data_IF_302909536263
#
_entry.id   IF_302909536263
#
_cell.length_a   1.000
_cell.length_b   1.000
_cell.length_c   1.000
_cell.angle_alpha   90.00
_cell.angle_beta   90.00
_cell.angle_gamma   90.00
#
_symmetry.space_group_name_H-M   'P 1'
#
loop_
_entity.id
_entity.type
_entity.pdbx_description
1 polymer ?
#
# COMPACT_ATOMS: atom_id res chain seq x y z
N UNK A 1 7.41 9.15 -10.77
CA UNK A 1 8.01 8.63 -12.12
C UNK A 1 9.43 7.97 -12.13
N UNK A 2 9.49 7.19 -12.56
CA UNK A 2 11.04 6.48 -12.78
C UNK A 2 10.84 5.20 -13.64
N UNK A 3 11.31 5.35 -15.19
CA UNK A 3 11.52 4.30 -15.84
C UNK A 3 10.37 4.89 -16.79
N UNK A 4 9.69 3.79 -18.22
CA UNK A 4 9.19 4.46 -19.09
C UNK A 4 7.59 4.55 -18.71
N UNK A 5 7.00 5.91 -18.98
CA UNK A 5 6.04 6.91 -18.63
C UNK A 5 5.21 6.42 -19.64
N UNK A 6 5.12 5.19 -20.36
CA UNK A 6 4.37 5.07 -20.93
C UNK A 6 3.68 3.52 -20.72
N UNK A 7 2.56 3.62 -20.15
CA UNK A 7 1.61 2.80 -19.49
C UNK A 7 1.39 1.79 -20.41
N UNK A 8 1.82 -0.08 -19.53
CA UNK A 8 2.31 -1.00 -20.23
C UNK A 8 1.20 -2.00 -19.53
N UNK A 9 0.84 -3.03 -20.19
CA UNK A 9 -0.36 -4.09 -19.79
C UNK A 9 0.43 -5.47 -19.66
N UNK A 10 0.68 -6.26 -18.72
CA UNK A 10 1.18 -7.44 -18.62
C UNK A 10 0.47 -8.46 -18.13
N UNK A 11 0.90 -9.61 -18.29
CA UNK A 11 0.54 -10.56 -17.44
C UNK A 11 0.51 -10.71 -15.79
N UNK A 12 -0.54 -10.89 -15.19
CA UNK A 12 -0.14 -10.45 -14.00
C UNK A 12 -1.11 -11.47 -12.92
N UNK A 13 -0.28 -12.16 -11.86
CA UNK A 13 -0.92 -13.07 -10.82
C UNK A 13 -0.75 -12.28 -9.53
N UNK A 14 -2.11 -12.81 -9.08
CA UNK A 14 -2.53 -11.88 -7.67
C UNK A 14 -1.97 -12.77 -6.35
N UNK A 15 -1.32 -12.05 -5.63
CA UNK A 15 -0.83 -12.37 -3.85
C UNK A 15 -0.50 -11.03 -3.54
N UNK A 16 -0.66 -11.39 -2.18
CA UNK A 16 -0.28 -10.64 -1.08
C UNK A 16 0.95 -10.63 -0.64
N UNK A 17 1.50 -9.35 -0.14
CA UNK A 17 3.00 -9.15 0.12
C UNK A 17 3.16 -8.55 1.62
N UNK A 18 3.25 -9.24 2.71
CA UNK A 18 2.61 -8.75 4.35
C UNK A 18 3.96 -8.78 4.97
N UNK A 19 4.36 -7.12 4.73
CA UNK A 19 5.75 -7.58 5.95
C UNK A 19 5.30 -5.97 7.04
N UNK A 20 6.07 -7.16 8.08
CA UNK A 20 5.98 -6.12 9.43
C UNK A 20 6.24 -4.78 10.28
N UNK A 21 7.24 -4.22 9.02
CA UNK A 21 7.65 -3.31 9.01
C UNK A 21 9.43 -3.33 9.59
N UNK A 22 9.95 -2.39 9.72
CA UNK A 22 11.10 -2.38 9.62
C UNK A 22 12.19 -1.96 8.48
N UNK A 23 13.18 -3.25 8.26
CA UNK A 23 13.62 -2.94 7.23
C UNK A 23 13.03 -3.56 5.66
N UNK A 24 13.34 -3.33 4.74
CA UNK A 24 12.04 -3.73 3.24
C UNK A 24 12.75 -5.45 2.83
N UNK A 25 12.35 -6.35 2.40
CA UNK A 25 12.84 -7.67 1.62
C UNK A 25 12.65 -7.70 0.48
N UNK A 26 14.44 -7.26 0.31
CA UNK A 26 14.49 -7.74 -1.59
C UNK A 26 13.40 -8.61 -1.70
N UNK A 27 13.28 -10.05 -1.31
CA UNK A 27 13.00 -11.05 -2.12
C UNK A 27 11.48 -11.00 -2.06
N UNK A 28 10.88 -10.12 -0.90
CA UNK A 28 9.54 -10.33 -1.26
C UNK A 28 9.14 -9.06 -2.24
N UNK A 29 9.92 -7.89 -2.46
CA UNK A 29 9.75 -6.97 -4.19
C UNK A 29 9.82 -8.12 -4.94
N UNK A 30 10.83 -8.48 -5.15
CA UNK A 30 11.20 -9.39 -6.33
C UNK A 30 10.35 -10.19 -6.63
N UNK A 31 9.49 -11.04 -5.54
CA UNK A 31 8.20 -11.46 -5.61
C UNK A 31 7.49 -11.74 -6.61
N UNK A 32 7.07 -9.51 -6.03
CA UNK A 32 5.72 -8.85 -6.35
C UNK A 32 6.42 -8.39 -7.75
N UNK A 33 7.09 -7.98 -7.98
CA UNK A 33 7.78 -7.36 -9.49
C UNK A 33 7.90 -9.15 -10.52
N UNK A 34 7.82 -10.46 -9.93
CA UNK A 34 7.83 -11.17 -10.99
C UNK A 34 6.24 -11.30 -11.57
N UNK A 35 5.47 -11.33 -10.21
CA UNK A 35 4.13 -11.74 -10.65
C UNK A 35 3.37 -10.31 -11.29
N UNK A 36 4.11 -9.02 -11.30
CA UNK A 36 3.30 -8.19 -12.16
C UNK A 36 3.86 -8.15 -13.74
N UNK A 37 4.92 -9.67 -13.78
CA UNK A 37 5.11 -9.35 -15.04
C UNK A 37 6.15 -8.83 -15.95
N UNK A 38 6.58 -7.74 -14.51
CA UNK A 38 7.67 -6.82 -15.16
C UNK A 38 6.60 -5.22 -15.46
N UNK A 39 5.91 -5.07 -15.11
CA UNK A 39 4.77 -4.24 -15.56
C UNK A 39 4.91 -2.90 -14.56
N UNK A 40 4.21 -2.21 -14.64
CA UNK A 40 3.94 -0.74 -13.66
C UNK A 40 3.96 -1.13 -12.36
N UNK A 41 4.79 -0.66 -11.63
CA UNK A 41 4.65 -0.39 -10.24
C UNK A 41 4.48 0.65 -9.38
N UNK A 42 3.78 0.87 -8.60
CA UNK A 42 3.17 2.16 -7.78
C UNK A 42 3.00 1.86 -6.50
N UNK A 43 3.76 2.48 -5.68
CA UNK A 43 3.57 2.97 -4.08
C UNK A 43 2.67 3.97 -3.83
N UNK A 44 1.95 3.56 -2.91
CA UNK A 44 1.17 4.80 -2.44
C UNK A 44 1.71 4.77 -0.83
N UNK A 45 1.81 6.05 -0.55
CA UNK A 45 1.94 6.56 1.11
C UNK A 45 1.34 7.67 1.51
N UNK A 46 0.83 8.23 2.46
CA UNK A 46 0.60 9.34 3.28
C UNK A 46 1.46 10.48 3.49
N UNK A 47 2.65 9.82 3.90
CA UNK A 47 4.00 10.82 4.03
C UNK A 47 5.19 10.52 3.29
N UNK A 48 6.67 11.09 3.77
CA UNK A 48 7.47 10.51 2.92
C UNK A 48 7.51 11.32 1.55
N UNK A 49 8.80 10.44 0.77
CA UNK A 49 8.71 10.50 -0.60
C UNK A 49 8.67 9.56 -1.46
N UNK A 50 9.63 9.41 -2.72
CA UNK A 50 9.79 8.33 -3.70
C UNK A 50 10.65 7.91 -3.76
N UNK A 51 11.41 7.44 -2.58
CA UNK A 51 12.76 6.41 -2.08
C UNK A 51 12.85 5.25 -2.76
N UNK A 52 11.73 4.34 -2.72
CA UNK A 52 11.27 3.46 -3.15
C UNK A 52 11.78 3.12 -4.54
N UNK A 53 11.33 4.55 -5.64
CA UNK A 53 11.54 4.14 -6.73
C UNK A 53 12.99 4.06 -7.32
N UNK A 54 14.18 4.58 -6.76
CA UNK A 54 15.45 3.90 -6.92
C UNK A 54 15.60 2.35 -6.52
N UNK A 55 15.38 2.37 -5.51
CA UNK A 55 14.96 0.74 -4.51
C UNK A 55 14.62 -0.18 -5.78
N UNK A 56 13.00 -0.22 -6.29
CA UNK A 56 12.84 -0.93 -6.82
C UNK A 56 13.13 -1.33 -8.63
N UNK A 57 13.21 0.08 -8.98
CA UNK A 57 14.39 0.46 -10.16
C UNK A 57 15.51 0.13 -10.83
N UNK A 58 16.02 1.02 -9.84
CA UNK A 58 17.27 0.72 -9.90
C UNK A 58 18.21 -0.59 -9.44
N UNK A 59 17.97 -0.50 -7.99
CA UNK A 59 18.59 -1.91 -7.27
C UNK A 59 17.73 -3.52 -7.37
N UNK A 60 17.09 -3.66 -7.49
CA UNK A 60 16.11 -4.95 -8.05
C UNK A 60 15.50 -4.59 -9.55
N UNK A 61 15.18 -4.16 -9.78
CA UNK A 61 15.16 -4.29 -11.50
C UNK A 61 14.09 -4.97 -12.00
N UNK A 62 13.58 -4.98 -13.33
CA UNK A 62 12.65 -6.09 -13.69
C UNK A 62 10.71 -5.42 -13.78
N UNK A 63 11.57 -4.05 -13.73
CA UNK A 63 9.69 -2.91 -13.53
C UNK A 63 10.32 -2.58 -14.75
N UNK A 64 8.39 -2.39 -15.73
CA UNK A 64 8.64 -1.13 -16.69
C UNK A 64 8.72 0.47 -16.08
N UNK A 65 8.15 0.72 -15.52
CA UNK A 65 8.25 1.60 -14.58
C UNK A 65 7.82 1.83 -12.79
N UNK A 66 8.14 2.26 -12.10
CA UNK A 66 7.73 2.72 -10.64
C UNK A 66 7.38 4.40 -10.25
N UNK A 67 5.95 4.34 -9.71
CA UNK A 67 5.79 5.67 -9.08
C UNK A 67 4.99 5.56 -7.41
N UNK A 68 6.04 6.60 -7.01
CA UNK A 68 5.32 6.83 -5.54
C UNK A 68 4.59 8.13 -5.61
N UNK A 69 3.10 7.27 -4.90
CA UNK A 69 1.99 8.27 -5.06
C UNK A 69 2.29 8.80 -3.18
N UNK A 70 2.16 10.12 -2.95
CA UNK A 70 1.99 10.58 -1.68
C UNK A 70 0.89 11.25 -1.85
N UNK A 71 -0.21 10.76 -1.18
CA UNK A 71 -1.50 10.95 -0.97
C UNK A 71 -2.08 11.44 0.46
N UNK A 72 -1.60 13.02 0.81
CA UNK A 72 -1.83 13.66 2.26
C UNK A 72 -2.82 13.96 2.64
N UNK A 73 -4.31 13.52 2.13
CA UNK A 73 -5.68 14.05 2.50
C UNK A 73 -6.73 13.25 1.51
N UNK A 74 -7.73 13.61 1.70
CA UNK A 74 -8.91 13.29 1.02
C UNK A 74 -8.96 13.83 -0.55
N UNK A 75 -8.35 14.80 -0.52
CA UNK A 75 -8.82 15.82 -1.79
C UNK A 75 -7.73 14.96 -3.02
N UNK A 76 -6.72 14.39 -2.37
CA UNK A 76 -5.45 14.07 -2.77
C UNK A 76 -5.95 12.20 -3.22
N UNK A 77 -6.61 11.44 -2.16
CA UNK A 77 -7.12 10.76 -2.57
C UNK A 77 -8.60 10.25 -3.22
N UNK A 78 -9.04 11.41 -3.78
CA UNK A 78 -10.49 11.81 -4.45
C UNK A 78 -9.72 11.80 -5.79
N UNK A 79 -7.82 12.33 -5.99
CA UNK A 79 -8.00 13.01 -7.56
C UNK A 79 -8.20 11.92 -8.66
N UNK A 80 -8.33 12.19 -9.30
CA UNK A 80 -8.60 10.99 -10.64
C UNK A 80 -6.88 10.94 -11.10
N UNK A 81 -6.36 11.60 -11.83
CA UNK A 81 -4.95 11.05 -11.76
C UNK A 81 -4.70 9.78 -10.84
N UNK A 82 -4.65 10.01 -9.61
CA UNK A 82 -4.00 8.74 -8.68
C UNK A 82 -4.91 8.17 -8.75
N UNK A 83 -5.83 7.86 -9.09
CA UNK A 83 -6.92 6.84 -9.32
C UNK A 83 -6.46 5.86 -10.73
N UNK A 84 -6.32 6.89 -11.82
CA UNK A 84 -5.80 5.95 -12.96
C UNK A 84 -4.22 5.60 -13.14
N UNK A 85 -3.18 6.25 -12.53
CA UNK A 85 -1.94 5.63 -12.02
C UNK A 85 -2.43 4.04 -10.93
N UNK A 86 -2.96 4.37 -10.23
CA UNK A 86 -3.19 2.93 -9.43
C UNK A 86 -4.35 1.83 -10.26
N UNK A 87 -5.32 2.32 -10.96
CA UNK A 87 -5.88 1.06 -11.89
C UNK A 87 -5.18 0.45 -12.94
N UNK A 88 -3.97 1.61 -13.38
CA UNK A 88 -2.97 0.80 -14.50
C UNK A 88 -1.79 0.08 -13.74
N UNK A 89 -1.22 -0.08 -13.01
CA UNK A 89 -0.66 -0.39 -12.08
C UNK A 89 -0.81 -2.24 -12.21
N UNK A 90 0.39 -2.75 -12.90
CA UNK A 90 0.41 -4.22 -12.23
C UNK A 90 1.16 -4.57 -10.95
N UNK A 91 1.33 -3.83 -10.39
CA UNK A 91 1.66 -4.69 -8.71
C UNK A 91 1.55 -2.81 -7.99
N UNK A 92 0.77 -2.88 -6.61
CA UNK A 92 0.71 -1.94 -5.63
C UNK A 92 1.60 -1.94 -4.07
N UNK A 93 2.11 -1.31 -3.47
CA UNK A 93 2.64 -1.58 -2.55
C UNK A 93 2.30 0.00 -1.69
N UNK A 94 1.98 -0.46 -0.30
CA UNK A 94 1.28 0.37 0.68
C UNK A 94 2.80 0.64 1.79
N UNK A 95 3.17 1.74 1.52
CA UNK A 95 4.53 1.99 2.31
C UNK A 95 4.70 2.29 4.01
N UNK A 96 5.37 2.08 4.57
CA UNK A 96 5.35 2.39 6.55
C UNK A 96 4.77 4.08 6.32
N UNK A 97 4.10 4.01 7.24
CA UNK A 97 3.53 5.38 8.11
C UNK A 97 2.84 4.75 8.96
N UNK A 98 1.51 6.48 9.31
CA UNK A 98 0.41 5.83 10.14
C UNK A 98 -0.71 5.50 9.74
N UNK A 99 -1.11 4.29 10.11
CA UNK A 99 -2.41 3.85 9.73
C UNK A 99 -3.84 4.71 10.01
N UNK A 100 -3.66 5.14 10.60
CA UNK A 100 -4.73 6.66 10.80
C UNK A 100 -5.13 7.27 9.62
N UNK A 101 -3.66 8.09 9.28
CA UNK A 101 -3.68 8.58 8.43
C UNK A 101 -4.04 8.23 6.96
N UNK A 102 -3.58 6.68 6.53
CA UNK A 102 -4.22 5.88 5.81
C UNK A 102 -5.73 5.79 5.64
N UNK A 103 -6.35 5.46 7.00
CA UNK A 103 -7.63 5.07 7.24
C UNK A 103 -8.14 6.67 6.96
N UNK A 104 -7.85 7.57 7.69
CA UNK A 104 -8.49 8.64 7.37
C UNK A 104 -8.73 9.81 6.08
N UNK A 105 -7.51 9.09 5.36
CA UNK A 105 -7.23 10.07 3.81
C UNK A 105 -8.19 9.03 3.00
N UNK A 106 -8.00 8.34 2.91
CA UNK A 106 -8.09 6.86 1.60
C UNK A 106 -9.46 6.04 1.90
N UNK A 107 -9.71 5.96 2.87
CA UNK A 107 -11.38 5.46 3.16
C UNK A 107 -12.25 6.30 2.80
N UNK A 108 -13.34 5.53 2.04
CA UNK A 108 -14.57 5.94 1.68
C UNK A 108 -14.34 7.22 0.00
N UNK A 109 -13.05 6.98 -0.39
CA UNK A 109 -11.74 7.77 -1.77
C UNK A 109 -12.03 6.83 -3.04
N UNK A 110 -11.46 7.65 -4.05
CA UNK A 110 -11.16 6.93 -5.19
C UNK A 110 -9.97 6.07 -5.07
N UNK A 111 -8.93 6.34 -4.13
CA UNK A 111 -7.92 5.51 -4.19
C UNK A 111 -8.22 4.34 -3.49
N UNK A 112 -9.25 4.30 -2.21
CA UNK A 112 -10.07 2.60 -2.18
C UNK A 112 -10.27 1.88 -3.02
N UNK A 113 -11.50 2.79 -3.52
CA UNK A 113 -12.03 1.79 -5.20
C UNK A 113 -10.99 1.67 -6.25
N UNK A 114 -10.07 2.23 -6.23
CA UNK A 114 -8.76 1.75 -7.07
C UNK A 114 -7.88 0.22 -6.63
N UNK A 115 -7.40 0.46 -4.84
CA UNK A 115 -7.14 -0.39 -4.70
C UNK A 115 -7.69 -1.92 -4.73
N UNK A 116 -9.37 -1.73 -4.42
CA UNK A 116 -10.22 -2.70 -4.10
C UNK A 116 -10.25 -3.27 -5.79
N UNK A 117 -9.70 -2.41 -6.58
CA UNK A 117 -10.13 -2.86 -7.95
C UNK A 117 -9.03 -3.67 -8.41
N UNK A 118 -7.72 -3.16 -8.26
CA UNK A 118 -7.04 -3.75 -8.34
C UNK A 118 -6.84 -5.73 -7.61
N UNK A 119 -7.33 -5.46 -6.71
CA UNK A 119 -7.11 -7.13 -6.05
C UNK A 119 -7.96 -7.33 -6.47
N UNK A 120 -9.78 -7.28 -5.95
CA UNK A 120 -10.75 -7.79 -6.75
C UNK A 120 -11.20 -8.18 -8.17
N UNK A 121 -10.49 -7.37 -9.16
CA UNK A 121 -10.68 -7.19 -10.21
C UNK A 121 -9.28 -7.53 -11.47
N UNK A 122 -8.68 -6.89 -11.26
CA UNK A 122 -7.38 -6.82 -12.08
C UNK A 122 -6.04 -8.21 -11.81
N UNK A 123 -6.71 -8.64 -10.67
CA UNK A 123 -5.53 -9.50 -9.53
C UNK A 123 -3.92 -9.10 -10.03
N UNK A 124 -3.78 -8.54 -9.59
CA UNK A 124 -2.26 -7.70 -9.38
C UNK A 124 -1.99 -8.33 -8.25
N UNK A 125 -0.57 -8.26 -7.64
CA UNK A 125 0.22 -7.95 -6.60
C UNK A 125 -0.09 -7.06 -5.83
N UNK A 126 -0.34 -7.32 -4.33
CA UNK A 126 -0.72 -6.24 -3.30
C UNK A 126 0.36 -6.76 -2.68
N UNK A 127 1.06 -5.34 -1.92
CA UNK A 127 1.67 -5.78 -0.64
C UNK A 127 1.77 -4.12 0.41
N UNK A 128 2.10 -4.32 1.83
CA UNK A 128 2.36 -3.53 2.58
C UNK A 128 3.58 -3.26 3.28
N UNK A 129 3.55 -3.20 4.37
CA UNK A 129 4.88 -3.08 5.10
C UNK A 129 4.30 -2.16 6.46
N UNK A 130 4.65 -2.49 7.31
CA UNK A 130 4.09 -2.00 8.81
C UNK A 130 2.18 -1.30 8.85
N UNK A 131 2.51 -0.09 8.81
CA UNK A 131 1.23 0.62 8.89
C UNK A 131 0.01 0.03 7.36
N UNK A 132 0.89 0.24 6.52
CA UNK A 132 0.29 -0.30 4.99
C UNK A 132 -0.05 -2.23 4.87
N UNK A 133 0.79 -2.67 5.85
CA UNK A 133 0.35 -4.08 6.35
C UNK A 133 -0.84 -4.16 7.14
N UNK A 134 -0.96 -2.95 8.06
CA UNK A 134 -2.09 -3.30 8.88
C UNK A 134 -3.45 -3.03 8.45
N UNK A 135 -3.11 -2.07 7.41
CA UNK A 135 -4.73 -1.72 6.78
C UNK A 135 -5.33 -2.55 5.62
N UNK A 136 -4.17 -3.25 5.46
CA UNK A 136 -4.59 -4.35 3.74
C UNK A 136 -5.94 -5.60 5.11
N UNK A 137 -6.31 -5.50 6.02
CA UNK A 137 -6.63 -6.81 7.14
C UNK A 137 -8.17 -5.73 7.07
N UNK A 138 -9.41 -6.37 7.32
CA UNK A 138 -10.43 -6.43 7.67
C UNK A 138 -10.46 -6.44 9.13
N UNK A 139 -9.70 -6.48 9.80
CA UNK A 139 -9.32 -5.88 11.45
C UNK A 139 -8.01 -5.56 11.48
N UNK A 140 -8.11 -4.08 11.79
CA UNK A 140 -6.77 -3.06 12.47
C UNK A 140 -6.75 -2.66 13.43
N UNK A 141 -5.98 -2.39 14.19
CA UNK A 141 -5.29 -1.41 14.72
C UNK A 141 -4.98 0.15 13.90
N UNK A 142 -6.32 0.59 14.51
CA UNK A 142 -6.32 1.75 13.97
C UNK A 142 -5.23 3.57 14.13
N UNK A 143 -4.25 2.89 15.37
CA UNK A 143 -3.23 3.69 15.97
C UNK A 143 -4.33 5.79 16.00
N UNK A 144 -5.53 5.51 16.04
CA UNK A 144 -6.49 7.23 15.91
C UNK A 144 -5.90 7.89 17.36
N UNK A 145 -5.37 7.23 18.18
CA UNK A 145 -5.09 7.54 19.68
C UNK A 145 -3.65 7.43 19.99
N UNK A 146 -3.31 7.36 19.24
CA UNK A 146 -1.39 6.92 19.24
C UNK A 146 -1.33 5.69 19.54
N UNK A 147 0.27 5.25 19.14
CA UNK A 147 0.95 3.84 19.20
C UNK A 147 0.70 3.29 21.02
N UNK A 148 0.47 1.84 20.88
CA UNK A 148 0.26 1.29 22.10
C UNK A 148 1.39 -0.06 21.67
N UNK A 149 1.91 -0.08 23.27
CA UNK A 149 2.91 -1.36 23.63
C UNK A 149 2.40 -2.40 23.65
N UNK A 150 2.83 -3.74 23.11
CA UNK A 150 2.32 -5.09 23.14
C UNK A 150 1.80 -4.99 24.92
N UNK A 151 2.51 -4.36 25.62
CA UNK A 151 2.49 -4.77 27.16
C UNK A 151 1.28 -4.11 27.75
N UNK A 152 1.27 -3.00 27.02
CA UNK A 152 0.13 -1.99 27.62
C UNK A 152 -1.63 -2.05 27.02
N UNK A 153 -1.19 -3.18 25.66
CA UNK A 153 -2.10 -3.80 25.07
C UNK A 153 -2.99 -4.99 25.99
N UNK A 154 -1.64 -5.75 26.21
CA UNK A 154 -2.26 -7.02 27.21
C UNK A 154 -2.42 -6.73 28.64
N UNK A 155 -2.12 -5.60 29.37
CA UNK A 155 -2.60 -5.39 30.59
C UNK A 155 -3.53 -5.07 30.66
N UNK A 156 -3.91 -4.12 29.86
CA UNK A 156 -5.69 -3.37 29.72
C UNK A 156 -6.11 -3.11 28.14
N UNK A 157 -6.58 -4.54 27.85
CA UNK A 157 -6.65 -4.65 26.27
C UNK A 157 -7.90 -3.44 25.96
N UNK A 158 -9.22 -3.10 26.84
CA UNK A 158 -9.72 -2.17 26.63
C UNK A 158 -9.37 -0.65 26.91
N UNK A 159 -7.84 -0.63 27.09
CA UNK A 159 -7.72 0.57 27.28
C UNK A 159 -7.77 1.75 25.94
N UNK A 160 -8.21 3.32 26.70
CA UNK A 160 -8.71 4.35 25.50
C UNK A 160 -7.93 4.07 24.44
N UNK A 161 -6.39 4.10 24.47
CA UNK A 161 -5.64 3.71 22.95
C UNK A 161 -5.91 2.43 22.35
N UNK A 162 -6.48 1.43 22.69
CA UNK A 162 -6.39 0.65 22.01
C UNK A 162 -8.14 0.37 21.14
N UNK A 163 -7.44 0.91 19.96
CA UNK A 163 -8.46 1.53 19.03
C UNK A 163 -8.15 0.47 17.52
N UNK A 164 -9.69 -0.15 17.56
CA UNK A 164 -9.43 -1.17 16.55
C UNK A 164 -10.46 -0.91 15.52
N UNK A 165 -10.02 -1.16 14.37
CA UNK A 165 -11.58 -0.53 13.06
C UNK A 165 -11.67 -2.07 12.74
N UNK A 166 -12.81 -2.49 12.47
CA UNK A 166 -13.59 -3.77 11.45
C UNK A 166 -14.08 -3.24 10.23
N UNK A 167 -13.35 -3.73 9.00
CA UNK A 167 -14.09 -3.72 7.71
C UNK A 167 -14.22 -2.38 7.25
N UNK A 168 -14.69 -2.30 6.23
CA UNK A 168 -14.97 -1.17 5.33
C UNK A 168 -14.06 -0.41 4.57
N UNK A 169 -12.85 -1.04 4.46
CA UNK A 169 -11.91 -0.34 4.05
C UNK A 169 -11.00 -1.42 2.56
N UNK A 170 -9.72 -1.90 3.18
CA UNK A 170 -8.92 -2.82 2.36
C UNK A 170 -9.24 -3.99 3.33
N UNK A 171 -10.69 -4.54 2.40
CA UNK A 171 -11.10 -6.17 2.77
C UNK A 171 -9.89 -6.70 2.15
N UNK A 172 -8.88 -7.54 2.79
CA UNK A 172 -7.82 -8.08 1.61
C UNK A 172 -7.36 -9.69 2.40
#
# INVERSE_FOLDING_TARGET
>A
LTGDAADVTTTTQAGFVLMGGSTDVDAAFQWMIARSGGGDFVVIRATGADGYNPYVYTDLGGVNSIETLVIKGKKDADDINAYNTIINAEALFIAVGDQWDYANYWKDSKVEDAVNYLVNVKHVPVGGTSAGLAILGDGYFDAKKGSVTSSEALSNPYGSKVSVQFNNFLDI
#
